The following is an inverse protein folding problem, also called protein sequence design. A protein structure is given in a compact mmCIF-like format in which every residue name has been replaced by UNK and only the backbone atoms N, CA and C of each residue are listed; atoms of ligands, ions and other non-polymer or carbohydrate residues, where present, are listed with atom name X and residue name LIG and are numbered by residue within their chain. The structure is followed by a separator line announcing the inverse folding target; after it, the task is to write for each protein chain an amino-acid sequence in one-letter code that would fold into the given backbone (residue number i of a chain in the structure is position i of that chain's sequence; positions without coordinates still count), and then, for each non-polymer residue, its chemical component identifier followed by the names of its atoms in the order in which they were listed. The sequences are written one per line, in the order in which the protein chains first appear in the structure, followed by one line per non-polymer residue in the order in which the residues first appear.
data_IF_770787765101
#
_entry.id   IF_770787765101
#
_cell.length_a   1.000
_cell.length_b   1.000
_cell.length_c   1.000
_cell.angle_alpha   90.00
_cell.angle_beta   90.00
_cell.angle_gamma   90.00
#
_symmetry.space_group_name_H-M   'P 1'
#
loop_
_entity.id
_entity.type
_entity.pdbx_description
1 polymer ?
#
# COMPACT_ATOMS: atom_id res chain seq x y z
N UNK A 1 21.94 20.44 -23.98
CA UNK A 1 21.82 19.38 -23.91
C UNK A 1 20.85 18.98 -24.36
N UNK A 2 20.65 18.09 -25.51
CA UNK A 2 19.17 17.85 -26.34
C UNK A 2 18.72 16.65 -25.04
N UNK A 3 17.16 17.98 -24.80
CA UNK A 3 16.25 17.04 -24.25
C UNK A 3 15.40 15.87 -25.23
N UNK A 4 16.12 14.95 -25.22
CA UNK A 4 15.11 13.70 -26.27
C UNK A 4 13.85 13.44 -25.94
N UNK A 5 13.07 14.30 -27.15
CA UNK A 5 11.78 13.75 -26.54
C UNK A 5 11.27 12.37 -26.46
N UNK A 6 10.34 11.89 -26.02
CA UNK A 6 9.42 10.39 -26.16
C UNK A 6 8.96 10.41 -26.96
N UNK A 7 8.96 9.61 -27.77
CA UNK A 7 7.74 9.25 -28.55
C UNK A 7 6.49 8.69 -28.50
N UNK A 8 6.44 8.00 -27.30
CA UNK A 8 4.86 7.51 -26.96
C UNK A 8 4.78 7.90 -25.66
N UNK A 9 3.87 8.68 -25.57
CA UNK A 9 3.28 9.13 -24.40
C UNK A 9 1.42 8.95 -23.91
N UNK A 10 0.81 7.81 -24.19
CA UNK A 10 -0.25 7.06 -24.32
C UNK A 10 0.46 6.40 -24.09
N UNK A 11 -0.45 4.97 -23.36
CA UNK A 11 -0.44 3.98 -22.64
C UNK A 11 -1.74 3.64 -22.57
N UNK A 12 -2.08 2.14 -22.69
CA UNK A 12 -3.44 1.06 -22.76
C UNK A 12 -2.83 0.48 -21.74
N UNK A 13 -4.20 0.02 -21.01
CA UNK A 13 -4.22 -0.69 -19.83
C UNK A 13 -5.44 -1.28 -20.49
N UNK A 14 -5.48 -2.87 -20.17
CA UNK A 14 -6.04 -3.48 -20.27
C UNK A 14 -6.78 -3.91 -18.55
N UNK A 15 -8.25 -3.55 -18.73
CA UNK A 15 -8.89 -4.40 -17.84
C UNK A 15 -9.41 -5.54 -17.49
N UNK A 16 -8.56 -6.28 -15.82
CA UNK A 16 -8.72 -7.60 -15.84
C UNK A 16 -10.35 -8.38 -15.63
N UNK A 17 -10.57 -9.32 -16.05
CA UNK A 17 -11.67 -10.16 -16.15
C UNK A 17 -12.69 -9.95 -14.72
N UNK A 18 -13.67 -9.67 -14.12
CA UNK A 18 -14.40 -9.34 -13.04
C UNK A 18 -14.00 -7.94 -12.66
N UNK A 19 -13.49 -6.96 -13.02
CA UNK A 19 -12.91 -5.60 -12.51
C UNK A 19 -13.67 -4.63 -13.07
N UNK A 20 -15.02 -4.32 -12.08
CA UNK A 20 -15.75 -2.63 -13.16
C UNK A 20 -14.84 -1.67 -12.67
N UNK A 21 -14.43 -0.99 -13.90
CA UNK A 21 -14.17 0.57 -13.71
C UNK A 21 -14.68 1.47 -13.85
N UNK A 22 -15.03 2.55 -13.45
CA UNK A 22 -15.71 3.55 -13.40
C UNK A 22 -15.02 5.22 -13.51
N UNK A 23 -15.16 5.91 -14.07
CA UNK A 23 -14.02 7.43 -14.58
C UNK A 23 -15.12 8.35 -13.87
N UNK A 24 -15.22 8.68 -12.63
CA UNK A 24 -16.27 9.96 -12.31
C UNK A 24 -15.13 11.42 -12.45
N UNK A 25 -15.11 12.13 -13.54
CA UNK A 25 -14.07 13.13 -13.89
C UNK A 25 -13.11 13.18 -13.37
N UNK A 26 -12.60 13.11 -12.53
CA UNK A 26 -10.96 12.51 -12.33
C UNK A 26 -10.63 11.34 -11.64
N UNK A 27 -11.55 10.92 -10.69
CA UNK A 27 -11.81 9.79 -9.62
C UNK A 27 -12.11 8.39 -10.44
N UNK A 28 -11.21 8.05 -9.76
CA UNK A 28 -10.81 6.49 -10.66
C UNK A 28 -11.73 5.74 -9.39
N UNK A 29 -12.90 4.73 -10.00
CA UNK A 29 -13.46 3.89 -9.08
C UNK A 29 -13.31 2.44 -9.53
N UNK A 30 -12.83 1.51 -8.96
CA UNK A 30 -12.58 -0.14 -9.14
C UNK A 30 -12.92 -0.75 -8.20
N UNK A 31 -13.68 -1.83 -8.91
CA UNK A 31 -14.89 -2.63 -7.99
C UNK A 31 -14.40 -4.02 -8.35
N UNK A 32 -14.27 -5.00 -7.37
CA UNK A 32 -13.97 -6.33 -7.66
C UNK A 32 -14.34 -7.26 -6.67
N UNK A 33 -13.96 -8.68 -6.44
CA UNK A 33 -13.90 -9.33 -5.46
C UNK A 33 -14.22 -9.03 -4.07
N UNK A 34 -12.87 -8.21 -3.97
CA UNK A 34 -12.63 -7.83 -2.61
C UNK A 34 -13.08 -6.59 -2.05
N UNK A 35 -14.05 -6.09 -2.61
CA UNK A 35 -14.44 -4.66 -2.44
C UNK A 35 -14.20 -3.36 -3.53
N UNK A 36 -14.40 -2.15 -3.08
CA UNK A 36 -14.84 -1.29 -3.89
C UNK A 36 -13.58 -0.23 -3.51
N UNK A 37 -12.42 0.20 -4.44
CA UNK A 37 -11.48 1.09 -4.39
C UNK A 37 -11.23 2.07 -5.31
N UNK A 38 -10.76 3.18 -4.73
CA UNK A 38 -10.95 4.81 -5.45
C UNK A 38 -9.42 5.42 -5.45
N UNK A 39 -8.94 5.86 -6.48
CA UNK A 39 -7.82 7.23 -6.50
C UNK A 39 -8.65 8.17 -7.76
N UNK A 40 -8.01 9.26 -6.79
CA UNK A 40 -8.29 10.52 -7.35
C UNK A 40 -6.74 10.87 -8.01
N UNK A 41 -7.17 11.46 -9.39
CA UNK A 41 -5.96 12.16 -10.09
C UNK A 41 -5.73 13.41 -10.62
N UNK A 42 -6.84 14.21 -10.02
CA UNK A 42 -6.98 15.52 -9.90
C UNK A 42 -5.16 16.34 -10.04
N UNK A 43 -4.67 16.34 -8.86
CA UNK A 43 -3.47 16.15 -9.04
C UNK A 43 -2.33 15.76 -10.06
N UNK A 44 -2.61 14.77 -10.58
CA UNK A 44 -1.54 13.66 -10.88
C UNK A 44 -1.93 14.42 -12.58
N UNK A 45 -0.35 14.89 -13.63
CA UNK A 45 -1.34 16.01 -14.81
C UNK A 45 -0.86 14.64 -15.97
N UNK A 46 -1.92 13.34 -15.80
CA UNK A 46 -2.56 12.99 -16.98
C UNK A 46 -3.72 12.93 -17.05
N UNK A 47 -4.46 12.63 -18.55
CA UNK A 47 -5.68 12.44 -19.11
C UNK A 47 -5.60 10.54 -19.33
N UNK A 48 -7.31 10.84 -18.79
CA UNK A 48 -7.45 9.40 -18.26
C UNK A 48 -8.70 9.04 -18.84
N UNK A 49 -9.06 8.61 -19.89
CA UNK A 49 -10.29 7.72 -20.62
C UNK A 49 -10.42 6.59 -20.44
N UNK A 50 -12.18 6.08 -20.30
CA UNK A 50 -12.46 4.30 -19.96
C UNK A 50 -13.23 3.96 -20.96
N UNK A 51 -12.91 3.38 -22.02
CA UNK A 51 -13.70 3.16 -23.27
C UNK A 51 -13.15 1.38 -23.51
N UNK A 52 -13.97 0.76 -23.93
CA UNK A 52 -14.03 -0.80 -24.30
C UNK A 52 -13.09 -1.93 -23.91
N UNK A 53 -13.39 -1.65 -22.29
CA UNK A 53 -12.87 -2.54 -21.66
C UNK A 53 -11.65 -2.03 -21.01
N UNK A 54 -10.73 -0.62 -21.66
CA UNK A 54 -9.30 -0.49 -21.33
C UNK A 54 -9.22 0.89 -21.01
N UNK A 55 -8.43 1.20 -20.34
CA UNK A 55 -7.93 2.51 -20.05
C UNK A 55 -7.01 3.38 -20.68
N UNK A 56 -7.20 4.24 -21.02
CA UNK A 56 -6.19 5.01 -22.01
C UNK A 56 -5.77 6.02 -20.81
N UNK A 57 -4.28 6.31 -21.36
CA UNK A 57 -3.72 7.14 -20.17
C UNK A 57 -2.96 8.39 -21.23
N UNK A 58 -2.65 9.47 -21.25
CA UNK A 58 -2.42 9.73 -21.94
C UNK A 58 -1.58 11.26 -21.02
N UNK A 59 -0.15 11.66 -21.34
CA UNK A 59 0.54 13.01 -20.43
C UNK A 59 0.24 13.62 -21.11
N UNK A 60 0.48 14.85 -20.57
CA UNK A 60 0.02 16.04 -20.65
C UNK A 60 1.09 16.69 -21.13
N UNK A 61 2.48 16.02 -21.55
CA UNK A 61 3.29 16.89 -21.93
C UNK A 61 4.46 15.90 -22.12
N UNK A 62 5.19 16.28 -22.87
CA UNK A 62 6.64 15.39 -23.68
C UNK A 62 7.98 15.85 -23.01
N UNK A 63 7.64 15.94 -21.94
CA UNK A 63 9.22 15.95 -21.15
C UNK A 63 9.16 14.29 -20.15
N UNK A 64 11.14 13.93 -20.05
CA UNK A 64 11.12 12.84 -19.54
C UNK A 64 10.23 12.94 -18.14
N UNK A 65 10.19 13.47 -17.57
CA UNK A 65 9.27 13.46 -16.40
C UNK A 65 7.72 13.08 -16.54
N UNK A 66 7.29 13.51 -17.43
CA UNK A 66 5.49 13.26 -17.41
C UNK A 66 5.53 12.03 -17.89
N UNK A 67 6.62 11.67 -18.90
CA UNK A 67 6.60 10.26 -19.65
C UNK A 67 6.80 9.45 -17.64
N UNK A 68 7.49 9.03 -17.32
CA UNK A 68 7.66 9.04 -15.50
C UNK A 68 6.52 8.87 -14.86
N UNK A 69 5.43 9.89 -14.76
CA UNK A 69 4.14 10.27 -14.15
C UNK A 69 3.35 9.62 -14.89
N UNK A 70 3.30 9.22 -16.44
CA UNK A 70 2.74 8.27 -16.89
C UNK A 70 2.66 6.57 -16.38
N UNK A 71 4.30 6.68 -16.54
CA UNK A 71 3.97 5.22 -15.88
C UNK A 71 4.05 4.56 -14.47
N UNK A 72 4.27 5.89 -13.74
CA UNK A 72 3.19 5.68 -12.07
C UNK A 72 2.14 5.87 -11.73
N UNK A 73 1.42 6.37 -12.90
CA UNK A 73 0.16 6.02 -13.01
C UNK A 73 -0.60 4.98 -13.43
N UNK A 74 0.02 4.33 -14.71
CA UNK A 74 -0.21 3.10 -15.08
C UNK A 74 -0.11 2.10 -13.64
N UNK A 75 1.16 2.34 -13.41
CA UNK A 75 1.60 0.69 -12.11
C UNK A 75 0.44 0.80 -10.81
N UNK A 76 -0.17 2.84 -10.88
CA UNK A 76 -0.84 2.43 -9.66
C UNK A 76 -2.42 1.97 -10.12
N UNK A 77 -2.75 2.46 -11.32
CA UNK A 77 -4.35 1.53 -11.98
C UNK A 77 -4.15 -0.45 -11.94
N UNK A 78 -2.92 -0.72 -12.10
CA UNK A 78 -2.23 -2.02 -12.20
C UNK A 78 -2.63 -2.46 -10.64
N UNK A 79 -2.10 -2.05 -10.19
CA UNK A 79 -2.36 -2.24 -8.29
C UNK A 79 -3.59 -2.62 -8.00
N UNK A 80 -4.30 -1.19 -8.50
CA UNK A 80 -5.84 -1.06 -7.73
C UNK A 80 -6.60 -2.11 -8.40
N UNK A 81 -6.00 -2.15 -9.64
CA UNK A 81 -7.36 -3.77 -10.41
C UNK A 81 -6.71 -5.09 -9.82
N UNK A 82 -5.56 -5.35 -9.85
CA UNK A 82 -5.04 -6.79 -8.99
C UNK A 82 -5.60 -6.62 -7.37
N UNK A 83 -5.40 -5.59 -7.15
CA UNK A 83 -6.08 -5.51 -5.32
C UNK A 83 -7.37 -5.76 -5.23
N UNK A 84 -8.66 -5.51 -5.66
CA UNK A 84 -9.88 -5.44 -5.82
C UNK A 84 -9.92 -7.25 -6.24
N UNK A 85 -9.18 -8.01 -7.06
CA UNK A 85 -9.44 -9.12 -7.23
C UNK A 85 -8.77 -10.20 -6.22
N UNK A 86 -7.29 -9.93 -5.92
CA UNK A 86 -6.25 -10.62 -5.63
C UNK A 86 -5.96 -10.15 -3.89
N UNK A 87 -5.87 -8.99 -3.81
CA UNK A 87 -5.45 -8.06 -2.76
C UNK A 87 -3.92 -8.23 -2.36
N UNK A 88 -3.52 -8.11 -0.94
CA UNK A 88 -2.04 -7.93 -0.56
C UNK A 88 -2.31 -8.09 0.96
N UNK A 89 -1.09 -8.86 0.91
CA UNK A 89 -0.31 -9.21 2.27
C UNK A 89 1.15 -9.23 2.84
N UNK A 90 1.16 -8.49 3.45
CA UNK A 90 2.31 -7.93 4.40
C UNK A 90 2.61 -8.28 5.91
N UNK A 91 3.65 -9.06 5.80
CA UNK A 91 4.01 -9.70 7.15
C UNK A 91 4.84 -8.73 7.56
N UNK A 92 4.81 -8.82 9.28
CA UNK A 92 5.91 -8.72 9.92
C UNK A 92 6.31 -9.12 11.55
N UNK A 93 7.29 -9.38 11.92
CA UNK A 93 8.10 -10.48 12.66
C UNK A 93 8.10 -9.59 13.87
N UNK A 94 7.74 -10.17 14.88
CA UNK A 94 7.91 -9.62 16.40
C UNK A 94 9.04 -9.93 16.66
N UNK A 95 10.23 -9.20 17.06
CA UNK A 95 11.47 -9.45 17.35
C UNK A 95 11.61 -8.70 18.70
N UNK A 96 12.11 -9.44 20.08
CA UNK A 96 12.31 -9.05 21.44
C UNK A 96 13.38 -10.14 21.43
N UNK A 97 14.36 -9.50 22.73
CA UNK A 97 15.47 -10.04 23.46
C UNK A 97 14.73 -10.61 24.81
N UNK A 98 14.06 -9.51 25.55
CA UNK A 98 13.78 -9.48 26.93
C UNK A 98 12.31 -9.46 27.58
N UNK A 99 11.82 -8.04 26.69
CA UNK A 99 10.46 -7.92 27.08
C UNK A 99 9.39 -8.66 25.81
N UNK A 100 8.68 -9.52 25.96
CA UNK A 100 8.02 -9.65 25.16
C UNK A 100 6.68 -8.50 24.91
N UNK A 101 6.65 -8.25 23.43
CA UNK A 101 5.84 -7.51 22.77
C UNK A 101 4.81 -8.36 22.39
N UNK A 102 3.70 -7.83 22.81
CA UNK A 102 2.24 -8.19 22.69
C UNK A 102 1.13 -6.81 21.50
N UNK A 103 0.82 -7.53 20.87
CA UNK A 103 0.16 -6.68 19.42
C UNK A 103 -1.13 -6.82 19.71
N UNK A 104 -2.07 -6.29 19.99
CA UNK A 104 -3.41 -6.08 19.93
C UNK A 104 -4.36 -4.69 18.86
N UNK A 105 -5.44 -5.32 18.11
CA UNK A 105 -6.04 -4.52 17.57
C UNK A 105 -7.13 -4.32 18.09
N UNK A 106 -7.41 -2.98 18.00
CA UNK A 106 -8.65 -2.54 18.60
C UNK A 106 -9.48 -1.26 17.78
N UNK A 107 -10.27 -1.52 17.09
CA UNK A 107 -10.88 -0.69 15.93
C UNK A 107 -10.16 -0.05 14.52
N UNK A 108 -9.60 0.96 14.51
CA UNK A 108 -8.73 1.16 13.23
C UNK A 108 -7.43 1.78 14.21
N UNK A 109 -6.74 0.85 15.65
CA UNK A 109 -5.45 1.23 16.07
C UNK A 109 -4.86 -0.40 16.48
N UNK A 110 -3.75 -0.31 16.28
CA UNK A 110 -3.03 -1.68 16.67
C UNK A 110 -2.19 -0.97 18.18
N UNK A 111 -2.66 -1.53 18.84
CA UNK A 111 -2.13 -1.50 20.03
C UNK A 111 -0.64 -2.07 20.44
N UNK A 112 0.94 -1.70 20.81
CA UNK A 112 1.87 -2.42 20.50
C UNK A 112 2.02 -2.39 22.31
N UNK A 113 2.36 -3.37 23.02
CA UNK A 113 2.22 -3.52 24.48
C UNK A 113 3.33 -4.25 24.94
N UNK A 114 4.30 -3.30 26.10
CA UNK A 114 5.53 -4.16 26.74
C UNK A 114 6.83 -3.85 25.81
N UNK A 115 6.50 -2.63 25.03
CA UNK A 115 7.85 -2.28 23.95
C UNK A 115 9.03 -2.04 24.97
N UNK A 116 9.97 -3.01 24.94
CA UNK A 116 11.22 -2.46 25.89
C UNK A 116 10.71 -2.61 27.13
N UNK A 117 9.86 -2.79 27.76
CA UNK A 117 9.29 -3.07 29.39
C UNK A 117 8.64 -1.54 29.64
N UNK A 118 8.08 -0.38 28.79
CA UNK A 118 7.09 0.95 28.54
C UNK A 118 6.01 0.10 29.55
N UNK A 119 5.51 1.25 30.36
CA UNK A 119 3.87 0.87 30.74
C UNK A 119 3.13 1.10 30.09
N UNK A 120 3.16 2.08 29.33
CA UNK A 120 2.27 2.68 28.02
C UNK A 120 2.01 1.81 26.70
N UNK A 121 1.26 1.12 26.03
CA UNK A 121 1.54 0.88 24.94
C UNK A 121 1.35 2.12 23.39
N UNK A 122 1.89 1.43 23.23
CA UNK A 122 2.34 2.42 21.60
C UNK A 122 1.33 2.24 20.46
N UNK A 123 0.66 3.01 19.94
CA UNK A 123 0.03 3.31 19.07
C UNK A 123 0.35 3.16 17.96
N UNK A 124 -0.18 2.71 16.84
CA UNK A 124 -0.56 2.85 15.22
C UNK A 124 -1.33 2.48 14.49
N UNK A 125 -1.64 3.53 13.68
CA UNK A 125 -3.08 3.56 12.62
C UNK A 125 -3.23 2.79 11.40
N UNK A 126 -4.27 1.95 11.57
CA UNK A 126 -4.63 1.40 10.61
C UNK A 126 -5.19 2.37 9.43
N UNK A 127 -4.63 2.05 8.54
CA UNK A 127 -5.19 2.71 6.85
C UNK A 127 -6.00 2.08 6.78
N UNK A 128 -7.19 2.74 6.06
CA UNK A 128 -8.42 1.77 5.33
C UNK A 128 -9.02 0.97 5.39
N UNK A 129 -9.36 0.23 4.47
CA UNK A 129 -10.50 -0.78 4.91
C UNK A 129 -8.51 -2.58 5.18
N UNK A 130 -7.94 -2.09 5.50
CA UNK A 130 -6.75 -2.67 6.23
C UNK A 130 -7.24 -3.67 7.28
N UNK A 131 -7.08 -4.98 7.30
CA UNK A 131 -6.96 -6.15 8.22
C UNK A 131 -5.77 -6.31 9.24
N UNK A 132 -5.43 -6.46 10.32
CA UNK A 132 -4.40 -6.73 11.03
C UNK A 132 -4.79 -8.12 11.99
N UNK A 133 -3.78 -8.84 11.89
CA UNK A 133 -4.18 -10.21 12.27
C UNK A 133 -2.87 -10.50 12.97
N UNK A 134 -3.02 -10.48 14.26
CA UNK A 134 -1.35 -10.76 14.88
C UNK A 134 -1.67 -12.10 15.29
N UNK A 135 -0.60 -13.14 15.21
CA UNK A 135 -0.49 -14.76 15.11
C UNK A 135 0.75 -15.02 15.93
N UNK A 136 0.87 -14.93 17.32
CA UNK A 136 1.75 -15.24 17.86
C UNK A 136 3.71 -14.16 17.53
N UNK A 137 4.67 -14.89 17.25
CA UNK A 137 5.35 -13.88 16.78
C UNK A 137 5.00 -13.17 15.28
N UNK A 138 3.97 -13.66 14.34
CA UNK A 138 4.11 -12.91 13.33
C UNK A 138 2.97 -11.99 13.39
N UNK A 139 2.74 -10.87 12.82
CA UNK A 139 1.13 -10.00 12.21
C UNK A 139 1.08 -10.04 10.62
N UNK A 140 0.12 -10.30 10.30
CA UNK A 140 -0.32 -10.29 9.30
C UNK A 140 -1.46 -9.41 8.82
N UNK A 141 -0.99 -8.26 7.97
CA UNK A 141 -1.64 -7.19 7.66
C UNK A 141 -2.18 -7.55 5.96
N UNK A 142 -3.32 -7.38 5.70
CA UNK A 142 -4.11 -7.61 4.60
C UNK A 142 -5.47 -6.80 3.92
N UNK A 143 -5.17 -6.47 2.91
CA UNK A 143 -6.10 -6.04 2.46
C UNK A 143 -6.18 -5.06 0.70
N UNK A 144 -7.11 -4.80 0.12
CA UNK A 144 -7.25 -4.44 -1.11
C UNK A 144 -6.20 -3.76 -1.55
N UNK A 145 -6.26 -2.49 -0.84
CA UNK A 145 -5.50 -1.36 -1.26
C UNK A 145 -4.11 -1.51 -1.15
N UNK A 146 -2.70 -1.67 -1.90
CA UNK A 146 -1.46 -1.52 -1.82
C UNK A 146 -1.17 -0.95 -0.96
N UNK A 147 -1.29 0.57 -1.25
CA UNK A 147 -0.91 1.99 -0.30
C UNK A 147 -1.51 1.72 0.90
N UNK A 148 -2.44 1.26 1.45
CA UNK A 148 -2.84 1.22 2.46
C UNK A 148 -2.31 0.18 3.95
N UNK A 149 -1.97 -1.11 2.69
CA UNK A 149 -1.46 -2.23 3.73
C UNK A 149 -0.40 -1.75 4.02
N UNK A 150 0.72 -1.61 2.88
CA UNK A 150 1.72 -1.41 2.99
C UNK A 150 2.31 -0.16 4.31
N UNK A 151 1.42 0.89 4.20
CA UNK A 151 1.57 2.37 4.74
C UNK A 151 0.94 1.57 6.30
N UNK A 152 -0.15 0.86 6.75
CA UNK A 152 -0.07 0.25 8.25
C UNK A 152 0.92 -0.69 8.71
N UNK A 153 1.40 -1.21 7.62
CA UNK A 153 2.45 -2.20 8.09
C UNK A 153 3.70 -0.91 8.52
N UNK A 154 3.91 -0.41 7.67
CA UNK A 154 5.35 0.54 7.64
C UNK A 154 4.95 1.98 9.51
N UNK A 155 3.87 2.06 9.85
CA UNK A 155 3.34 2.52 10.49
C UNK A 155 3.65 1.88 12.12
N UNK A 156 3.30 0.22 12.39
CA UNK A 156 3.47 -0.71 13.06
C UNK A 156 5.18 -0.32 13.60
N UNK A 157 5.99 -0.66 12.10
CA UNK A 157 7.25 -0.63 12.33
C UNK A 157 8.02 0.07 12.74
N UNK A 158 7.36 1.54 12.27
CA UNK A 158 8.02 3.11 12.61
C UNK A 158 7.78 2.83 14.14
N UNK A 159 6.24 2.37 14.62
CA UNK A 159 5.68 3.24 16.20
C UNK A 159 6.88 1.85 17.26
N UNK A 160 7.73 0.90 16.72
CA UNK A 160 8.97 0.06 17.39
C UNK A 160 9.72 0.32 16.85
N UNK A 161 10.53 1.81 16.61
CA UNK A 161 11.97 2.03 16.21
C UNK A 161 12.45 2.38 17.62
N UNK A 162 13.26 1.79 17.89
CA UNK A 162 14.26 2.39 19.20
C UNK A 162 15.24 3.63 19.04
N UNK A 163 14.82 4.11 20.06
CA UNK A 163 15.37 5.50 19.78
C UNK A 163 16.34 5.73 21.08
N UNK A 164 17.29 6.22 21.09
CA UNK A 164 18.24 7.19 21.87
C UNK A 164 18.94 5.62 22.44
N UNK A 165 18.90 4.56 21.71
CA UNK A 165 20.01 3.03 21.94
C UNK A 165 20.51 3.32 20.87
N UNK A 166 21.80 2.02 21.30
CA UNK A 166 22.57 1.28 19.96
C UNK A 166 21.74 0.31 19.44
N UNK A 167 21.64 0.66 18.44
CA UNK A 167 21.03 -0.04 17.71
C UNK A 167 21.63 -1.68 17.02
N UNK A 168 23.00 -1.95 17.35
CA UNK A 168 23.60 -3.48 17.48
C UNK A 168 23.51 -3.83 18.67
N UNK A 169 23.05 -3.61 19.49
CA UNK A 169 22.27 -4.17 20.45
C UNK A 169 21.12 -4.13 20.94
N UNK A 170 20.35 -3.27 21.35
CA UNK A 170 19.02 -3.30 20.85
C UNK A 170 18.20 -4.20 19.86
N UNK A 171 17.98 -4.47 18.90
CA UNK A 171 17.54 -5.41 17.94
C UNK A 171 15.88 -5.76 18.25
N UNK A 172 15.25 -5.00 19.52
CA UNK A 172 13.60 -5.13 19.43
C UNK A 172 12.94 -4.41 18.74
N UNK A 173 11.74 -4.97 17.71
CA UNK A 173 11.13 -3.71 16.98
C UNK A 173 9.90 -5.28 16.36
N UNK A 174 9.19 -4.70 15.22
CA UNK A 174 8.54 -5.40 14.72
C UNK A 174 9.05 -5.26 13.18
N UNK A 175 9.28 -5.90 12.37
CA UNK A 175 9.76 -5.68 11.33
C UNK A 175 9.26 -6.60 9.86
N UNK A 176 8.91 -5.81 9.27
CA UNK A 176 8.44 -6.10 7.92
C UNK A 176 9.34 -6.96 7.10
N UNK A 177 8.90 -8.64 6.74
CA UNK A 177 10.00 -9.61 6.10
C UNK A 177 8.84 -10.09 5.08
N UNK A 178 8.23 -10.15 4.57
CA UNK A 178 7.96 -10.82 3.41
C UNK A 178 6.30 -9.64 2.91
N UNK A 179 6.05 -9.77 1.39
CA UNK A 179 4.77 -8.93 0.81
C UNK A 179 4.79 -9.63 -0.21
N UNK A 180 3.84 -10.02 -0.35
CA UNK A 180 2.72 -10.90 -1.18
C UNK A 180 1.44 -10.41 -2.03
N UNK A 181 1.21 -11.02 -3.12
CA UNK A 181 0.15 -10.28 -3.86
C UNK A 181 -0.96 -11.90 -3.16
N UNK A 182 -2.34 -11.40 -3.22
CA UNK A 182 -3.16 -12.28 -2.50
C UNK A 182 -3.38 -11.92 -1.37
N UNK A 183 -4.72 -12.47 -0.72
CA UNK A 183 -5.17 -12.32 0.95
C UNK A 183 -4.92 -13.69 1.16
N UNK A 184 -3.60 -14.11 2.41
CA UNK A 184 -3.24 -15.01 3.15
C UNK A 184 -4.66 -15.32 4.20
N UNK A 185 -5.09 -16.35 4.24
CA UNK A 185 -6.45 -16.46 5.12
C UNK A 185 -5.44 -17.26 6.81
#
# INVERSE_FOLDING_TARGET
MSTKQVEKLEQVIEIPEGVEVTLKKTMLQVKGKLGNTYKNFKKIPVHLEVADGKIKLKAVGTRKRDYAILNTSRSIINNLCEGVQEGYTVKLKIVFAHFPITVKVQGKLVLIENFQGERSARTANIEGDTKVNPKGEDVIVTGPVLTDVTQTAANIQQRTKVKNKDHRVFLDGIYIYEKKKGIEK
#
